data_IF_814898470926
#
_entry.id   IF_814898470926
#
_cell.length_a   1.000
_cell.length_b   1.000
_cell.length_c   1.000
_cell.angle_alpha   90.00
_cell.angle_beta   90.00
_cell.angle_gamma   90.00
#
_symmetry.space_group_name_H-M   'P 1'
#
loop_
_entity.id
_entity.type
_entity.pdbx_description
1 polymer ?
#
# COMPACT_ATOMS: atom_id res chain seq x y z
N UNK A 1 12.88 -92.75 -34.55
CA UNK A 1 13.37 -91.66 -33.69
C UNK A 1 12.98 -90.51 -33.76
N UNK A 2 13.00 -89.56 -32.64
CA UNK A 2 11.82 -88.36 -32.19
C UNK A 2 13.02 -87.69 -32.58
N UNK A 3 13.16 -86.06 -33.38
CA UNK A 3 13.23 -85.16 -33.49
C UNK A 3 12.67 -84.54 -32.88
N UNK A 4 12.80 -83.85 -31.59
CA UNK A 4 12.34 -82.15 -30.75
C UNK A 4 12.62 -81.17 -30.99
N UNK A 5 11.91 -80.09 -31.80
CA UNK A 5 12.65 -78.99 -32.18
C UNK A 5 12.16 -78.14 -30.80
N UNK A 6 12.71 -77.89 -30.31
CA UNK A 6 12.77 -76.56 -29.53
C UNK A 6 13.01 -75.31 -30.37
N UNK A 7 11.69 -74.55 -30.16
CA UNK A 7 11.16 -73.29 -30.33
C UNK A 7 11.06 -71.80 -29.10
N UNK A 8 12.75 -71.64 -29.10
CA UNK A 8 12.69 -70.34 -28.45
C UNK A 8 12.08 -69.33 -28.77
N UNK A 9 11.16 -68.86 -28.26
CA UNK A 9 10.83 -67.48 -28.68
C UNK A 9 10.85 -66.30 -27.95
N UNK A 10 11.76 -65.56 -28.25
CA UNK A 10 12.31 -64.50 -27.67
C UNK A 10 11.15 -63.32 -27.56
N UNK A 11 10.51 -62.93 -26.35
CA UNK A 11 9.79 -61.84 -26.05
C UNK A 11 10.65 -60.34 -26.10
N UNK A 12 10.58 -60.06 -26.74
CA UNK A 12 11.26 -58.24 -26.52
C UNK A 12 10.09 -57.46 -26.26
N UNK A 13 10.26 -57.39 -25.04
CA UNK A 13 9.12 -56.52 -24.15
C UNK A 13 9.77 -54.81 -24.36
N UNK A 14 9.21 -54.49 -25.68
CA UNK A 14 9.33 -52.90 -25.70
C UNK A 14 9.15 -52.07 -23.80
N UNK A 15 9.74 -51.90 -23.54
CA UNK A 15 9.72 -50.41 -22.71
C UNK A 15 9.30 -49.27 -23.01
N UNK A 16 8.33 -48.94 -23.45
CA UNK A 16 7.85 -48.09 -23.97
C UNK A 16 7.87 -46.95 -22.70
N UNK A 17 9.16 -46.08 -22.48
CA UNK A 17 8.39 -45.01 -21.11
C UNK A 17 7.95 -44.37 -21.50
N UNK A 18 7.32 -44.30 -21.13
CA UNK A 18 6.25 -43.14 -20.99
C UNK A 18 6.60 -42.28 -20.06
N UNK A 19 7.33 -40.65 -20.21
CA UNK A 19 7.95 -40.11 -19.48
C UNK A 19 6.94 -38.65 -19.49
N UNK A 20 5.75 -38.88 -18.63
CA UNK A 20 5.08 -38.07 -18.20
C UNK A 20 5.92 -36.67 -17.82
N UNK A 21 6.35 -36.29 -18.56
CA UNK A 21 6.16 -34.26 -18.11
C UNK A 21 5.20 -33.91 -17.41
N UNK A 22 5.53 -34.12 -16.28
CA UNK A 22 4.58 -33.41 -15.17
C UNK A 22 5.23 -31.99 -15.83
N UNK A 23 4.30 -31.14 -16.89
CA UNK A 23 3.69 -29.55 -16.84
C UNK A 23 3.64 -29.28 -15.11
N UNK A 24 4.34 -28.85 -14.98
CA UNK A 24 4.02 -28.14 -13.44
C UNK A 24 3.70 -26.95 -13.93
N UNK A 25 2.59 -26.52 -14.07
CA UNK A 25 1.66 -25.50 -14.11
C UNK A 25 1.88 -24.52 -13.19
N UNK A 26 2.89 -24.18 -13.94
CA UNK A 26 3.32 -22.51 -12.70
C UNK A 26 1.98 -22.12 -12.49
N UNK A 27 1.68 -22.01 -10.92
CA UNK A 27 0.23 -20.95 -10.87
C UNK A 27 0.66 -19.44 -11.30
N UNK A 28 -0.42 -18.99 -11.70
CA UNK A 28 -0.32 -17.43 -12.27
C UNK A 28 0.52 -16.54 -11.53
N UNK A 29 1.08 -15.82 -11.36
CA UNK A 29 1.52 -15.15 -10.72
C UNK A 29 0.31 -14.06 -10.13
N UNK A 30 -0.12 -15.31 -9.18
CA UNK A 30 -1.66 -14.32 -8.49
C UNK A 30 -1.24 -13.49 -7.51
N UNK A 31 -0.62 -12.54 -7.57
CA UNK A 31 -0.91 -11.24 -6.72
C UNK A 31 -0.33 -9.89 -7.01
N UNK A 32 -1.40 -9.15 -8.07
CA UNK A 32 -1.63 -7.82 -7.81
C UNK A 32 -1.49 -7.68 -6.23
N UNK A 33 -0.97 -6.57 -5.94
CA UNK A 33 -0.77 -6.42 -4.77
C UNK A 33 -2.10 -5.81 -4.40
N UNK A 34 -2.64 -6.55 -3.11
CA UNK A 34 -3.85 -6.48 -2.77
C UNK A 34 -3.79 -5.33 -1.74
N UNK A 35 -4.55 -4.05 -2.54
CA UNK A 35 -4.74 -2.96 -1.62
C UNK A 35 -6.04 -3.00 -1.20
N UNK A 36 -6.35 -3.35 0.55
CA UNK A 36 -7.43 -3.39 1.10
C UNK A 36 -7.89 -2.34 1.74
N UNK A 37 -9.40 -2.05 1.75
CA UNK A 37 -9.84 -0.32 2.07
C UNK A 37 -10.66 -0.66 2.88
N UNK A 38 -10.94 0.25 4.01
CA UNK A 38 -11.54 -0.24 5.18
C UNK A 38 -11.87 1.12 5.57
N UNK A 39 -13.12 0.94 5.79
CA UNK A 39 -13.97 2.35 7.08
C UNK A 39 -13.98 1.77 8.08
N UNK A 40 -13.83 3.23 9.19
CA UNK A 40 -13.98 2.48 10.40
C UNK A 40 -15.53 2.43 11.14
N UNK A 41 -16.14 1.97 11.98
CA UNK A 41 -17.47 2.09 12.23
C UNK A 41 -18.21 3.37 12.49
N UNK A 42 -19.09 3.72 11.71
CA UNK A 42 -20.18 4.67 11.51
C UNK A 42 -20.04 5.46 10.17
N UNK A 43 -19.18 4.96 9.32
CA UNK A 43 -19.89 5.13 8.16
C UNK A 43 -20.94 3.94 7.66
N UNK A 44 -21.87 4.76 6.80
CA UNK A 44 -22.74 4.12 6.25
C UNK A 44 -21.64 3.53 4.52
N UNK A 45 -22.44 2.41 4.66
CA UNK A 45 -22.22 2.46 2.88
C UNK A 45 -21.66 2.63 2.21
N UNK A 46 -22.25 3.54 1.18
CA UNK A 46 -22.44 4.97 0.37
C UNK A 46 -21.47 5.64 0.75
N UNK A 47 -21.49 6.24 1.87
CA UNK A 47 -20.51 7.04 2.62
C UNK A 47 -19.17 6.06 2.11
N UNK A 48 -18.47 5.00 2.60
CA UNK A 48 -17.64 4.61 2.66
C UNK A 48 -16.84 4.31 1.03
N UNK A 49 -18.16 4.17 0.43
CA UNK A 49 -17.11 3.71 -0.92
C UNK A 49 -17.16 5.26 -1.50
N UNK A 50 -18.05 5.83 -1.56
CA UNK A 50 -17.66 7.28 -1.96
C UNK A 50 -16.16 8.05 -1.39
N UNK A 51 -15.91 7.69 -0.55
CA UNK A 51 -14.62 7.94 0.16
C UNK A 51 -13.48 7.09 0.07
N UNK A 52 -13.40 5.74 0.01
CA UNK A 52 -12.55 5.24 -0.94
C UNK A 52 -12.15 5.34 -1.81
N UNK A 53 -13.27 5.79 -3.04
CA UNK A 53 -12.93 5.72 -4.41
C UNK A 53 -12.38 7.19 -4.39
N UNK A 54 -12.50 8.15 -3.87
CA UNK A 54 -11.38 9.36 -4.16
C UNK A 54 -9.92 8.95 -3.08
N UNK A 55 -9.89 8.11 -2.31
CA UNK A 55 -8.73 7.74 -2.19
C UNK A 55 -7.99 6.53 -3.07
N UNK A 56 -8.73 6.03 -3.52
CA UNK A 56 -8.08 5.40 -4.66
C UNK A 56 -7.61 5.92 -6.05
N UNK A 57 -8.37 7.12 -6.27
CA UNK A 57 -8.03 8.08 -7.58
C UNK A 57 -6.88 8.56 -7.12
N UNK A 58 -6.52 8.98 -5.74
CA UNK A 58 -5.04 9.75 -5.38
C UNK A 58 -4.05 8.60 -5.80
N UNK A 59 -4.35 7.18 -4.68
CA UNK A 59 -3.76 6.63 -4.62
C UNK A 59 -2.94 5.53 -6.09
N UNK A 60 -3.89 5.63 -7.46
CA UNK A 60 -3.69 5.10 -8.57
C UNK A 60 -2.52 6.37 -9.36
N UNK A 61 -2.34 7.19 -8.92
CA UNK A 61 -1.19 7.78 -9.32
C UNK A 61 0.19 7.77 -8.84
N UNK A 62 0.33 6.43 -8.04
CA UNK A 62 1.78 6.32 -7.39
C UNK A 62 1.81 4.38 -7.36
N UNK A 63 3.02 4.06 -7.41
CA UNK A 63 3.62 2.87 -7.45
C UNK A 63 2.92 1.87 -6.36
N UNK A 64 1.81 1.70 -6.13
CA UNK A 64 1.08 0.95 -4.79
C UNK A 64 1.70 -0.44 -4.91
N UNK A 65 2.31 -0.75 -6.06
CA UNK A 65 2.16 -2.20 -6.54
C UNK A 65 3.55 -3.04 -5.86
N UNK A 66 4.31 -2.00 -5.43
CA UNK A 66 5.41 -2.27 -4.74
C UNK A 66 5.43 -2.34 -2.96
N UNK A 67 4.15 -2.10 -2.89
CA UNK A 67 3.71 -2.29 -1.33
C UNK A 67 3.57 -3.49 -0.79
N UNK A 68 2.80 -4.96 -2.13
CA UNK A 68 2.26 -5.79 -1.86
C UNK A 68 1.21 -5.84 -1.07
N UNK A 69 0.87 -6.80 -0.15
CA UNK A 69 -0.69 -6.72 0.77
C UNK A 69 -0.40 -5.45 1.34
N UNK A 70 -1.19 -4.54 2.01
CA UNK A 70 -1.51 -2.90 2.62
C UNK A 70 -2.53 -2.59 2.76
N UNK A 71 -3.13 -2.04 4.07
CA UNK A 71 -4.34 -1.78 4.42
C UNK A 71 -4.78 0.02 4.50
N UNK A 72 -5.41 0.07 4.31
CA UNK A 72 -6.18 1.98 3.64
C UNK A 72 -7.61 1.45 5.06
N UNK A 73 -7.16 2.68 6.04
CA UNK A 73 -7.93 2.83 6.87
C UNK A 73 -8.21 4.28 7.03
N UNK A 74 -9.94 4.54 6.38
CA UNK A 74 -10.39 5.65 6.85
C UNK A 74 -11.46 5.75 7.80
N UNK A 75 -11.10 6.95 8.78
CA UNK A 75 -11.56 6.77 10.28
C UNK A 75 -12.42 8.20 10.32
N UNK A 76 -13.55 8.43 10.75
CA UNK A 76 -14.55 9.19 11.20
C UNK A 76 -13.87 10.66 11.56
N UNK A 77 -13.80 11.91 12.09
CA UNK A 77 -13.37 12.96 12.36
C UNK A 77 -13.34 12.76 13.94
N UNK A 78 -14.67 12.20 14.35
CA UNK A 78 -14.84 12.29 15.52
C UNK A 78 -14.12 11.11 16.52
N UNK A 79 -13.48 10.67 15.67
CA UNK A 79 -12.81 9.51 16.50
C UNK A 79 -11.19 9.91 16.17
N UNK A 80 -10.99 10.45 15.01
CA UNK A 80 -9.47 11.18 14.56
C UNK A 80 -8.98 11.18 15.95
N UNK A 81 -9.43 12.14 16.76
CA UNK A 81 -8.67 13.29 17.81
C UNK A 81 -8.41 12.42 18.71
N UNK A 82 -9.12 11.45 19.60
CA UNK A 82 -8.94 10.34 20.25
C UNK A 82 -8.20 9.52 19.70
N UNK A 83 -7.58 8.89 18.51
CA UNK A 83 -6.60 7.98 18.15
C UNK A 83 -5.49 8.68 18.07
N UNK A 84 -5.29 9.91 17.61
CA UNK A 84 -4.34 10.54 18.12
C UNK A 84 -3.56 10.62 19.04
N UNK A 85 -4.71 11.48 20.01
CA UNK A 85 -4.38 11.57 21.38
C UNK A 85 -3.38 10.11 22.10
N UNK A 86 -4.38 8.85 21.88
CA UNK A 86 -3.83 7.85 22.70
C UNK A 86 -2.70 7.55 22.00
N UNK A 87 -2.06 7.73 20.87
CA UNK A 87 -0.93 7.28 20.37
C UNK A 87 0.28 8.51 20.56
N UNK A 88 -0.50 10.29 21.15
CA UNK A 88 0.62 11.21 21.62
C UNK A 88 0.90 12.05 19.96
N UNK A 89 0.25 11.56 19.21
CA UNK A 89 0.26 12.59 17.83
C UNK A 89 -0.04 14.13 18.06
N UNK A 90 -0.07 14.78 16.90
CA UNK A 90 -0.81 16.14 16.83
C UNK A 90 -1.67 15.64 16.45
N UNK A 91 -2.75 16.84 17.33
CA UNK A 91 -4.13 16.47 16.79
C UNK A 91 -4.61 16.84 15.49
N UNK A 92 -4.03 17.73 14.46
CA UNK A 92 -3.86 17.91 13.09
C UNK A 92 -2.92 16.86 12.25
N UNK A 93 -2.33 16.11 12.78
CA UNK A 93 -1.85 15.05 11.72
C UNK A 93 -3.26 14.07 11.32
N UNK A 94 -3.09 14.53 9.58
CA UNK A 94 -4.02 13.84 8.83
C UNK A 94 -4.25 12.81 8.94
N UNK A 95 -2.90 11.79 9.14
CA UNK A 95 -2.72 10.59 8.33
C UNK A 95 -1.34 10.22 9.33
N UNK A 96 -1.55 8.60 9.62
CA UNK A 96 -0.15 7.51 9.60
C UNK A 96 -0.57 6.67 9.54
N UNK A 97 1.05 5.92 9.53
CA UNK A 97 1.43 4.50 9.03
C UNK A 97 1.40 3.51 10.69
N UNK A 98 1.27 2.46 10.20
CA UNK A 98 1.61 1.44 11.26
C UNK A 98 2.40 -0.13 10.55
N UNK A 99 3.72 0.34 10.55
CA UNK A 99 4.55 -0.19 9.30
C UNK A 99 4.36 -2.17 9.93
N UNK A 100 4.37 -2.40 10.69
CA UNK A 100 4.15 -3.64 11.55
C UNK A 100 3.35 -4.62 10.90
N UNK A 101 2.21 -3.88 11.10
CA UNK A 101 0.52 -4.10 10.71
C UNK A 101 0.08 -3.92 9.06
N UNK A 102 1.40 -3.13 8.25
CA UNK A 102 1.26 -2.72 7.32
C UNK A 102 -0.12 -1.82 6.59
N UNK A 103 -0.44 -0.68 8.11
CA UNK A 103 -1.70 -0.04 8.02
C UNK A 103 -1.25 1.57 7.75
N UNK A 104 -2.24 2.00 6.92
CA UNK A 104 -2.19 3.77 7.11
C UNK A 104 -3.26 4.14 7.18
N UNK A 105 -4.00 4.43 8.35
CA UNK A 105 -4.79 5.53 8.97
C UNK A 105 -5.08 6.91 8.53
N UNK A 106 -6.19 7.42 7.35
CA UNK A 106 -6.40 8.71 6.94
C UNK A 106 -7.85 9.12 7.71
N UNK A 107 -7.46 10.53 7.94
CA UNK A 107 -9.07 11.12 8.63
C UNK A 107 -10.16 11.46 7.62
N UNK A 108 -10.98 10.68 7.83
CA UNK A 108 -11.86 10.52 6.89
C UNK A 108 -12.48 12.01 6.13
N UNK A 109 -12.33 13.56 6.92
CA UNK A 109 -12.01 14.58 6.73
C UNK A 109 -11.63 15.16 5.61
N UNK A 110 -10.52 14.14 5.03
CA UNK A 110 -9.40 14.45 3.70
C UNK A 110 -10.15 14.18 2.44
N UNK A 111 -11.50 13.20 2.88
CA UNK A 111 -11.69 12.47 0.99
C UNK A 111 -13.26 12.66 1.30
N UNK A 112 -13.80 13.87 2.46
CA UNK A 112 -15.29 14.26 2.57
C UNK A 112 -15.41 15.40 2.13
N UNK A 113 -16.74 15.47 1.06
CA UNK A 113 -16.49 17.09 0.20
C UNK A 113 -17.51 18.03 1.60
N UNK A 114 -17.00 19.11 1.75
CA UNK A 114 -17.76 20.11 2.57
C UNK A 114 -17.60 19.99 3.97
N UNK A 115 -17.00 19.40 4.34
CA UNK A 115 -16.65 18.98 6.08
C UNK A 115 -16.33 20.16 6.69
N UNK A 116 -16.41 20.79 7.93
CA UNK A 116 -16.10 21.51 8.92
C UNK A 116 -14.80 21.11 9.08
N UNK A 117 -14.30 19.97 9.40
CA UNK A 117 -13.36 19.68 9.52
C UNK A 117 -12.50 19.98 8.55
N UNK A 118 -12.33 19.42 7.69
CA UNK A 118 -11.88 19.82 6.00
C UNK A 118 -11.42 20.79 5.79
N UNK A 119 -12.67 21.81 5.74
CA UNK A 119 -12.31 23.13 6.10
C UNK A 119 -11.05 23.83 6.89
N UNK A 120 -11.27 23.32 8.12
CA UNK A 120 -10.37 23.35 9.59
C UNK A 120 -8.98 23.00 8.91
N UNK A 121 -8.58 21.59 8.34
CA UNK A 121 -7.73 21.46 7.95
C UNK A 121 -6.63 22.11 6.70
N UNK A 122 -7.52 22.65 6.07
CA UNK A 122 -7.16 23.34 4.75
C UNK A 122 -6.59 24.46 5.57
N UNK A 123 -7.16 25.24 6.22
CA UNK A 123 -6.56 26.48 6.54
C UNK A 123 -5.36 26.32 7.44
N UNK A 124 -5.37 25.11 8.24
CA UNK A 124 -4.32 24.73 9.36
C UNK A 124 -2.89 23.84 8.15
N UNK A 125 -3.32 23.70 6.96
CA UNK A 125 -1.80 23.27 6.34
C UNK A 125 -1.63 24.47 4.96
N UNK A 126 -2.75 25.55 5.44
CA UNK A 126 -2.61 26.54 3.89
C UNK A 126 -2.77 25.98 2.70
N UNK A 127 -3.64 24.84 2.47
CA UNK A 127 -3.48 24.15 1.42
C UNK A 127 -4.95 23.81 1.31
N UNK A 128 -5.65 23.55 -0.41
CA UNK A 128 -6.54 22.62 -0.20
C UNK A 128 -6.68 21.64 -0.26
N UNK A 129 -7.96 20.82 0.30
CA UNK A 129 -8.30 19.50 1.05
C UNK A 129 -7.46 18.52 -0.30
N UNK A 130 -7.61 18.79 -1.53
CA UNK A 130 -7.04 17.89 -2.31
C UNK A 130 -5.61 17.23 -1.83
N UNK A 131 -5.07 18.42 -1.90
CA UNK A 131 -3.72 18.79 -2.31
C UNK A 131 -3.39 18.81 -0.70
N UNK A 132 -4.07 18.17 0.22
CA UNK A 132 -3.64 17.66 1.69
C UNK A 132 -3.72 16.51 1.45
N UNK A 133 -4.95 16.01 0.95
CA UNK A 133 -4.86 14.62 1.02
C UNK A 133 -3.83 13.75 -0.05
N UNK A 134 -3.48 14.37 -0.88
CA UNK A 134 -2.25 13.86 -2.12
C UNK A 134 -1.21 13.99 -1.09
N UNK A 135 -0.69 15.32 -0.34
CA UNK A 135 0.43 15.00 0.10
C UNK A 135 0.66 14.26 1.45
N UNK A 136 -0.56 13.79 1.84
CA UNK A 136 -0.47 12.82 3.12
C UNK A 136 -0.32 11.33 2.39
N UNK A 137 -0.90 10.76 2.00
CA UNK A 137 -0.79 9.75 0.76
C UNK A 137 0.28 9.70 0.69
N UNK A 138 1.27 10.86 -0.40
CA UNK A 138 2.86 10.15 -0.25
C UNK A 138 3.53 10.59 0.66
N UNK A 139 3.55 10.75 2.17
CA UNK A 139 3.97 10.90 3.08
C UNK A 139 3.95 9.59 3.48
N UNK A 140 2.78 9.30 3.58
CA UNK A 140 2.49 7.65 4.15
C UNK A 140 3.19 6.42 3.45
N UNK A 141 3.07 6.50 2.03
CA UNK A 141 3.62 5.83 1.13
C UNK A 141 5.06 5.98 1.27
N UNK A 142 6.13 7.02 1.76
CA UNK A 142 7.11 7.55 1.68
C UNK A 142 7.69 6.26 2.70
N UNK A 143 6.86 6.45 4.18
CA UNK A 143 7.06 5.37 5.26
C UNK A 143 7.32 3.95 4.33
N UNK A 144 6.17 3.88 3.82
CA UNK A 144 5.45 2.10 3.31
C UNK A 144 6.63 1.29 2.52
N UNK A 145 6.58 2.27 1.42
CA UNK A 145 7.69 1.51 0.23
C UNK A 145 9.00 1.58 1.27
N UNK A 146 9.69 1.99 1.69
CA UNK A 146 10.77 2.28 2.67
C UNK A 146 10.95 1.41 3.36
N UNK A 147 9.53 1.05 4.02
CA UNK A 147 9.57 0.43 5.38
C UNK A 147 10.21 1.31 6.62
N UNK A 148 9.77 2.47 6.72
CA UNK A 148 10.92 3.39 7.35
C UNK A 148 10.36 4.57 8.33
N UNK A 149 10.35 4.48 9.52
CA UNK A 149 9.87 5.36 10.32
C UNK A 149 9.98 6.97 10.20
N UNK A 150 11.59 7.17 9.49
CA UNK A 150 11.82 8.38 9.72
C UNK A 150 11.03 9.60 8.62
N UNK A 151 10.45 10.44 9.44
CA UNK A 151 9.73 11.34 9.00
C UNK A 151 10.56 12.59 7.67
N UNK A 152 12.14 12.72 7.83
CA UNK A 152 12.80 13.27 6.28
C UNK A 152 12.95 12.55 5.66
N UNK A 153 12.69 11.06 5.71
CA UNK A 153 12.78 10.22 4.34
C UNK A 153 11.91 10.03 3.73
N UNK A 154 10.47 10.05 4.79
CA UNK A 154 9.24 9.66 4.13
C UNK A 154 8.89 11.52 3.20
N UNK A 155 9.21 12.23 3.94
CA UNK A 155 8.91 13.62 2.60
C UNK A 155 9.90 13.95 1.51
N UNK A 156 11.16 13.59 1.67
CA UNK A 156 11.96 12.87 0.78
C UNK A 156 11.09 11.77 -0.88
N UNK A 157 10.65 10.86 -0.03
CA UNK A 157 10.16 10.07 -0.62
C UNK A 157 8.74 10.76 -1.39
N UNK A 158 7.64 11.05 -0.49
CA UNK A 158 6.82 11.79 -1.02
C UNK A 158 7.09 13.27 -1.81
N UNK A 159 8.07 13.49 -1.79
CA UNK A 159 8.50 15.00 -3.11
C UNK A 159 8.88 14.17 -4.42
N UNK A 160 9.83 12.83 -4.13
CA UNK A 160 10.22 11.91 -5.56
C UNK A 160 8.78 11.68 -6.36
N UNK A 161 8.04 11.20 -5.35
CA UNK A 161 6.66 10.57 -5.66
C UNK A 161 5.85 11.72 -6.77
N UNK A 162 5.87 12.82 -5.63
CA UNK A 162 5.58 14.42 -6.69
C UNK A 162 5.89 14.56 -8.20
N UNK A 163 7.48 14.34 -8.09
CA UNK A 163 7.92 14.49 -9.66
C UNK A 163 8.29 13.26 -10.09
N UNK A 164 7.29 12.48 -9.80
CA UNK A 164 7.67 10.51 -10.42
C UNK A 164 9.22 10.40 -10.80
N UNK A 165 9.61 11.04 -9.85
CA UNK A 165 11.38 10.55 -9.54
C UNK A 165 11.70 8.78 -9.73
N UNK A 166 12.16 8.01 -9.90
CA UNK A 166 12.50 6.86 -9.30
C UNK A 166 13.03 6.82 -7.88
N UNK A 167 11.73 5.89 -7.02
CA UNK A 167 11.86 5.84 -5.56
C UNK A 167 13.72 4.85 -5.36
N UNK A 168 14.59 6.36 -4.59
CA UNK A 168 15.34 5.26 -3.81
C UNK A 168 14.93 5.21 -2.29
N UNK A 169 15.03 4.04 -1.57
CA UNK A 169 15.14 4.17 -0.17
C UNK A 169 16.74 4.12 0.63
N UNK A 170 17.62 4.27 -0.25
CA UNK A 170 19.03 4.81 0.34
C UNK A 170 18.54 6.01 0.92
N UNK A 171 19.82 5.99 2.11
CA UNK A 171 19.94 7.33 2.59
C UNK A 171 21.00 7.97 1.85
N UNK A 172 20.53 9.30 0.54
CA UNK A 172 21.89 10.03 0.18
C UNK A 172 22.22 10.94 1.39
N UNK A 173 23.33 11.03 1.87
CA UNK A 173 23.58 12.24 3.35
C UNK A 173 24.16 13.22 2.88
N UNK A 174 23.72 13.68 1.12
CA UNK A 174 24.16 14.79 0.93
C UNK A 174 22.78 15.90 0.50
N UNK A 175 23.04 17.15 1.13
CA UNK A 175 22.32 18.39 0.82
C UNK A 175 20.71 18.22 0.37
N UNK A 176 19.94 17.76 1.50
CA UNK A 176 18.40 17.89 1.80
C UNK A 176 18.25 19.42 2.24
N UNK A 177 17.49 20.10 1.01
CA UNK A 177 17.17 21.68 0.85
C UNK A 177 15.89 20.89 1.74
N UNK A 178 15.43 21.62 3.25
CA UNK A 178 14.65 20.68 3.97
C UNK A 178 13.39 21.94 3.39
N UNK A 179 12.62 20.63 2.52
CA UNK A 179 11.10 20.56 2.40
C UNK A 179 10.38 21.34 3.76
N UNK A 180 9.57 22.50 3.77
CA UNK A 180 8.52 22.66 4.61
C UNK A 180 8.11 21.45 5.80
N UNK A 181 8.98 20.57 6.69
CA UNK A 181 8.37 20.17 7.29
C UNK A 181 6.74 19.81 7.93
N UNK A 182 6.11 18.92 7.82
CA UNK A 182 4.74 18.52 8.54
C UNK A 182 5.08 18.60 10.08
N UNK A 183 5.54 19.56 10.32
CA UNK A 183 5.77 19.74 11.92
C UNK A 183 4.31 19.75 12.39
N UNK A 184 4.08 18.59 12.81
CA UNK A 184 3.02 18.89 14.20
C UNK A 184 3.53 19.89 14.99
N UNK A 185 2.74 21.17 15.26
CA UNK A 185 3.01 22.00 15.95
C UNK A 185 2.87 21.55 17.28
N UNK A 186 3.45 21.25 17.90
CA UNK A 186 3.89 21.10 18.97
C UNK A 186 4.61 22.64 19.83
N UNK A 187 3.23 23.14 20.54
CA UNK A 187 2.91 24.25 21.59
C UNK A 187 1.73 23.66 22.06
#
# INVERSE_FOLDING_TARGET
>A
MKLKANLRIAAQALFVAFQLHAVVKAAPPDSAPRQHFVCNIGYTLQQCQEAMDVLRKVLAKYPTADLGEWTWILVRSEDWRRILQDRGFSPNNPAFSILPHRETFLEGALVTKASIRGAQLSRIWSMALENLLDLAVRHELGHALCNDRNEAKADRIAAMLQEKKPISCEVQTAGARRLPILRSGAR
#
